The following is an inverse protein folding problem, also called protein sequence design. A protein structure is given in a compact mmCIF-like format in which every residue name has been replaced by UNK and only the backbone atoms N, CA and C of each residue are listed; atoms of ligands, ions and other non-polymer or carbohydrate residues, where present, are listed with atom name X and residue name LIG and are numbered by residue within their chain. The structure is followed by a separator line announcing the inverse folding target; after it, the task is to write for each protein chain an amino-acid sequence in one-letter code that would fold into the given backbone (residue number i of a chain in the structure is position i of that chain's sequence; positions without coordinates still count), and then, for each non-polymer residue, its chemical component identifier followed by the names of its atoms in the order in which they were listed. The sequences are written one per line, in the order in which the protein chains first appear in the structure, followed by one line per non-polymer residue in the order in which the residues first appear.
data_IF_806029642195
#
_entry.id   IF_806029642195
#
_cell.length_a   1.000
_cell.length_b   1.000
_cell.length_c   1.000
_cell.angle_alpha   90.00
_cell.angle_beta   90.00
_cell.angle_gamma   90.00
#
_symmetry.space_group_name_H-M   'P 1'
#
loop_
_entity.id
_entity.type
_entity.pdbx_description
1 polymer ?
#
# COMPACT_ATOMS: atom_id res chain seq x y z
N UNK A 1 -0.58 11.15 8.36
CA UNK A 1 -1.28 11.09 9.21
C UNK A 1 -2.96 10.40 8.82
N UNK A 2 -3.74 9.59 9.08
CA UNK A 2 -4.77 9.60 8.79
C UNK A 2 -5.72 10.08 9.02
N UNK A 3 -7.35 10.78 8.20
CA UNK A 3 -8.61 11.07 8.77
C UNK A 3 -9.45 10.99 7.58
N UNK A 4 -10.58 11.05 8.11
CA UNK A 4 -11.85 10.29 7.55
C UNK A 4 -12.27 9.27 7.97
N UNK A 5 -12.51 8.57 9.06
CA UNK A 5 -13.33 7.41 9.41
C UNK A 5 -14.98 7.45 9.48
N UNK A 6 -15.38 8.13 8.86
CA UNK A 6 -17.15 7.73 8.08
C UNK A 6 -17.10 6.66 7.63
N UNK A 7 -16.80 6.06 7.45
CA UNK A 7 -16.89 4.84 6.58
C UNK A 7 -16.29 3.28 7.07
N UNK A 8 -15.44 3.83 8.42
CA UNK A 8 -15.12 2.59 9.18
C UNK A 8 -16.26 1.82 9.61
N UNK A 9 -15.83 0.26 10.12
CA UNK A 9 -16.84 -0.61 10.39
C UNK A 9 -15.97 -1.14 11.17
N UNK A 10 -16.30 -1.20 12.83
CA UNK A 10 -16.02 -2.29 13.57
C UNK A 10 -16.86 -3.80 13.06
N UNK A 11 -15.80 -4.61 12.79
CA UNK A 11 -15.86 -6.00 12.71
C UNK A 11 -16.35 -6.73 14.50
N UNK A 12 -17.14 -7.19 14.55
CA UNK A 12 -18.02 -8.27 16.19
C UNK A 12 -16.90 -9.36 15.96
N UNK A 13 -16.24 -9.14 17.63
CA UNK A 13 -15.68 -10.36 17.72
C UNK A 13 -16.12 -11.63 18.03
N UNK A 14 -17.51 -11.91 17.56
CA UNK A 14 -18.34 -13.06 17.92
C UNK A 14 -17.92 -14.36 16.42
N UNK A 15 -16.97 -14.09 16.20
CA UNK A 15 -16.28 -15.78 15.81
C UNK A 15 -16.64 -14.96 13.77
N UNK A 16 -17.53 -14.32 13.34
CA UNK A 16 -17.47 -13.57 12.30
C UNK A 16 -15.89 -13.06 11.55
N UNK A 17 -15.53 -13.46 10.10
CA UNK A 17 -14.81 -13.28 9.73
C UNK A 17 -14.55 -12.14 8.77
N UNK A 18 -15.94 -11.70 8.69
CA UNK A 18 -16.52 -10.61 7.89
C UNK A 18 -17.65 -10.18 8.21
N UNK A 19 -17.79 -8.78 7.43
CA UNK A 19 -19.19 -7.80 7.56
C UNK A 19 -19.92 -8.15 6.45
N UNK A 20 -21.03 -8.22 6.35
CA UNK A 20 -21.92 -7.79 5.20
C UNK A 20 -22.71 -6.66 5.30
N UNK A 21 -22.32 -5.59 4.82
CA UNK A 21 -22.45 -4.42 4.59
C UNK A 21 -23.26 -4.22 2.94
N UNK A 22 -23.67 -2.95 2.84
CA UNK A 22 -23.68 -2.14 1.91
C UNK A 22 -22.78 -1.63 1.70
N UNK A 23 -22.17 -1.86 -0.01
CA UNK A 23 -21.30 -1.42 -0.59
C UNK A 23 -21.14 0.07 -0.30
N UNK A 24 -19.84 0.34 0.42
CA UNK A 24 -19.18 2.26 0.49
C UNK A 24 -18.24 2.36 0.05
N UNK A 25 -17.77 3.58 -0.48
CA UNK A 25 -16.45 3.38 -0.48
C UNK A 25 -15.69 4.04 -1.75
N UNK A 26 -14.62 4.64 -2.08
CA UNK A 26 -13.88 5.32 -3.23
C UNK A 26 -13.78 4.37 -4.49
N UNK A 27 -14.30 4.46 -6.08
CA UNK A 27 -13.79 3.96 -7.30
C UNK A 27 -12.58 3.76 -7.19
N UNK A 28 -11.85 2.80 -7.86
CA UNK A 28 -10.70 2.02 -7.94
C UNK A 28 -9.83 1.93 -6.57
N UNK A 29 -10.13 1.70 -5.57
CA UNK A 29 -9.58 1.95 -4.54
C UNK A 29 -10.09 0.26 -3.81
N UNK A 30 -11.50 0.42 -4.12
CA UNK A 30 -12.57 -0.65 -3.62
C UNK A 30 -12.13 -2.32 -3.46
N UNK A 31 -12.15 -3.13 -3.05
CA UNK A 31 -11.90 -3.99 -3.33
C UNK A 31 -12.64 -5.10 -4.09
N UNK A 32 -12.39 -5.94 -5.25
CA UNK A 32 -13.36 -6.62 -5.90
C UNK A 32 -14.04 -7.77 -5.07
N UNK A 33 -13.75 -8.10 -4.07
CA UNK A 33 -14.20 -9.05 -3.07
C UNK A 33 -15.48 -8.71 -2.64
N UNK A 34 -14.61 -7.47 -2.10
CA UNK A 34 -16.43 -6.75 -1.24
C UNK A 34 -17.21 -5.76 -2.11
N UNK A 35 -16.96 -5.32 -2.89
CA UNK A 35 -17.62 -5.48 -4.07
C UNK A 35 -18.80 -6.23 -4.57
N UNK A 36 -17.99 -7.49 -5.04
CA UNK A 36 -18.85 -8.22 -5.97
C UNK A 36 -19.77 -9.35 -4.61
N UNK A 37 -19.21 -9.56 -3.37
CA UNK A 37 -19.57 -10.51 -2.18
C UNK A 37 -20.39 -9.56 -1.36
N UNK A 38 -20.25 -8.77 -1.15
CA UNK A 38 -20.41 -7.73 -0.01
C UNK A 38 -19.81 -7.99 1.41
N UNK A 39 -18.57 -8.62 1.09
CA UNK A 39 -17.95 -9.46 2.33
C UNK A 39 -16.95 -8.23 2.52
N UNK A 40 -16.95 -7.01 3.57
CA UNK A 40 -15.78 -6.19 3.81
C UNK A 40 -14.54 -7.25 5.34
N UNK A 41 -13.96 -7.03 4.80
CA UNK A 41 -13.00 -7.28 5.57
C UNK A 41 -11.15 -6.58 6.10
N UNK A 42 -10.87 -6.92 7.08
CA UNK A 42 -9.41 -6.50 7.22
C UNK A 42 -8.87 -6.51 5.98
N UNK A 43 -8.75 -7.40 4.92
CA UNK A 43 -8.30 -7.77 3.57
C UNK A 43 -8.52 -7.19 2.67
N UNK A 44 -10.01 -6.08 3.02
CA UNK A 44 -10.20 -4.91 1.81
C UNK A 44 -9.27 -3.65 2.44
N UNK A 45 -8.84 -3.63 3.54
CA UNK A 45 -8.12 -2.23 3.97
C UNK A 45 -6.37 -2.92 2.93
N UNK A 46 -5.74 -3.92 3.21
CA UNK A 46 -4.95 -4.05 2.86
C UNK A 46 -5.07 -4.03 0.94
N UNK A 47 -6.20 -4.43 0.26
CA UNK A 47 -6.11 -4.22 -1.09
C UNK A 47 -6.37 -2.58 -1.32
N UNK A 48 -7.07 -1.68 -0.69
CA UNK A 48 -6.66 -0.33 -0.62
C UNK A 48 -5.90 -0.16 -0.41
N UNK A 49 -4.73 -0.25 0.54
CA UNK A 49 -3.83 -0.26 0.95
C UNK A 49 -2.41 -0.33 -0.18
N UNK A 50 -2.87 -1.42 -0.89
CA UNK A 50 -1.77 -1.68 -1.94
C UNK A 50 -1.71 -1.02 -3.30
N UNK A 51 -3.18 -0.76 -3.55
CA UNK A 51 -3.68 0.42 -4.75
C UNK A 51 -3.22 2.15 -4.54
N UNK A 52 -2.97 2.14 -2.88
CA UNK A 52 -2.46 3.32 -2.44
C UNK A 52 -0.73 3.39 -2.81
N UNK A 53 -0.10 2.01 -2.70
CA UNK A 53 1.41 1.97 -2.88
C UNK A 53 1.30 1.75 -4.09
N UNK A 54 0.59 1.65 -5.23
CA UNK A 54 0.97 1.51 -6.36
C UNK A 54 0.97 3.44 -7.07
N UNK A 55 0.45 3.53 -6.36
CA UNK A 55 -0.32 5.25 -6.86
C UNK A 55 0.93 6.12 -6.39
N UNK A 56 1.41 5.67 -5.45
CA UNK A 56 3.02 6.46 -4.59
C UNK A 56 3.91 5.83 -5.68
N UNK A 57 4.47 4.56 -5.82
CA UNK A 57 5.62 3.99 -6.63
C UNK A 57 5.76 4.47 -8.03
N UNK A 58 4.14 4.71 -8.93
CA UNK A 58 4.59 5.00 -9.91
C UNK A 58 3.65 6.43 -10.51
N UNK A 59 3.47 7.44 -9.18
CA UNK A 59 2.99 8.57 -9.04
C UNK A 59 2.04 8.58 -9.90
N UNK A 60 1.28 7.77 -10.57
CA UNK A 60 -0.02 8.06 -11.60
C UNK A 60 -1.32 7.87 -10.76
N UNK A 61 -2.44 8.44 -11.11
CA UNK A 61 -3.60 8.61 -10.47
C UNK A 61 -3.98 7.30 -11.13
N UNK A 62 -5.11 6.88 -9.67
CA UNK A 62 -5.33 5.19 -9.59
C UNK A 62 -6.70 5.19 -10.65
N UNK A 63 -7.02 6.52 -11.41
CA UNK A 63 -8.54 6.93 -12.09
C UNK A 63 -7.99 8.06 -12.68
N UNK A 64 -7.45 7.14 -14.27
CA UNK A 64 -7.30 8.09 -14.79
C UNK A 64 -8.30 9.14 -15.49
N UNK A 65 -8.80 10.41 -15.67
CA UNK A 65 -9.66 10.49 -16.40
C UNK A 65 -10.16 10.68 -17.74
N UNK A 66 -9.33 9.93 -18.55
CA UNK A 66 -9.84 9.14 -19.81
C UNK A 66 -9.71 7.59 -19.92
N UNK A 67 -10.56 7.05 -20.48
CA UNK A 67 -11.50 5.93 -19.78
C UNK A 67 -10.50 4.62 -20.95
N UNK A 68 -9.77 4.98 -21.36
CA UNK A 68 -7.99 4.07 -22.17
C UNK A 68 -7.22 4.16 -21.15
N UNK A 69 -7.15 4.38 -20.14
CA UNK A 69 -5.90 3.76 -19.30
C UNK A 69 -6.88 2.56 -18.02
N UNK A 70 -6.67 1.38 -18.75
CA UNK A 70 -5.74 0.22 -17.96
C UNK A 70 -6.15 0.49 -16.71
N UNK A 71 -6.39 -0.17 -16.07
CA UNK A 71 -6.66 -0.04 -14.50
C UNK A 71 -4.93 -0.25 -13.74
N UNK A 72 -4.37 0.78 -13.14
CA UNK A 72 -3.18 0.82 -12.36
C UNK A 72 -2.30 -0.60 -12.48
N UNK A 73 -3.13 -1.11 -11.49
CA UNK A 73 -2.87 -2.53 -11.31
C UNK A 73 -2.54 -4.00 -12.17
N UNK A 74 -3.14 -3.64 -13.82
CA UNK A 74 -3.59 -4.61 -14.61
C UNK A 74 -1.38 -4.12 -15.56
N UNK A 75 -1.96 -2.81 -15.78
CA UNK A 75 -0.65 -1.74 -16.18
C UNK A 75 1.01 -1.96 -15.39
N UNK A 76 0.63 -1.88 -14.29
CA UNK A 76 2.04 -2.84 -13.58
C UNK A 76 2.14 -4.43 -13.98
N UNK A 77 1.23 -4.35 -13.61
CA UNK A 77 1.17 -6.74 -13.74
C UNK A 77 1.62 -6.40 -15.29
N UNK A 78 2.19 -5.74 -16.06
CA UNK A 78 2.19 -5.98 -17.80
C UNK A 78 3.46 -5.23 -17.81
N UNK A 79 4.05 -4.38 -16.86
CA UNK A 79 5.59 -4.09 -16.74
C UNK A 79 6.22 -5.36 -16.07
N UNK A 80 5.46 -5.76 -14.88
CA UNK A 80 6.30 -6.61 -13.90
C UNK A 80 7.06 -8.19 -14.98
N UNK A 81 6.15 -8.27 -15.27
CA UNK A 81 5.88 -9.50 -16.81
C UNK A 81 7.25 -9.35 -18.04
N UNK A 82 7.89 -7.74 -17.97
CA UNK A 82 8.31 -7.80 -18.97
C UNK A 82 10.07 -7.40 -18.26
N UNK A 83 9.79 -6.99 -16.99
CA UNK A 83 11.18 -6.97 -15.72
C UNK A 83 11.49 -5.30 -15.73
N UNK A 84 10.76 -4.54 -16.62
CA UNK A 84 11.02 -2.90 -16.62
C UNK A 84 10.43 -2.07 -15.36
N UNK A 85 11.49 -2.29 -14.21
CA UNK A 85 11.52 -1.57 -13.00
C UNK A 85 10.85 -0.05 -13.10
N UNK A 86 12.19 -0.02 -14.14
CA UNK A 86 12.07 1.65 -14.52
C UNK A 86 10.83 2.47 -15.48
N UNK A 87 10.50 1.54 -15.86
CA UNK A 87 9.02 2.09 -16.50
C UNK A 87 7.60 2.06 -15.45
N UNK A 88 7.91 1.31 -14.77
CA UNK A 88 6.98 1.35 -13.49
C UNK A 88 7.02 2.71 -12.31
N UNK A 89 8.19 3.05 -11.95
CA UNK A 89 8.72 3.72 -10.98
C UNK A 89 8.54 5.45 -11.69
N UNK A 90 8.12 6.29 -10.59
CA UNK A 90 7.95 7.62 -11.28
C UNK A 90 8.80 8.44 -11.48
N UNK A 91 8.71 8.77 -13.21
CA UNK A 91 9.61 9.13 -13.71
C UNK A 91 10.57 10.33 -13.21
N UNK A 92 9.35 10.90 -12.29
CA UNK A 92 10.23 12.71 -11.48
C UNK A 92 11.21 12.09 -10.66
N UNK A 93 11.73 10.60 -10.20
CA UNK A 93 12.40 10.13 -9.36
C UNK A 93 13.73 10.67 -9.81
N UNK A 94 14.12 10.50 -11.41
CA UNK A 94 15.31 10.83 -12.22
C UNK A 94 15.98 9.38 -12.15
N UNK A 95 15.74 8.01 -12.05
CA UNK A 95 16.46 6.97 -11.24
C UNK A 95 17.31 6.78 -9.81
N UNK A 96 16.73 8.04 -9.03
CA UNK A 96 16.89 8.25 -7.86
C UNK A 96 16.76 6.91 -7.27
N UNK A 97 17.09 5.62 -7.32
CA UNK A 97 16.29 4.45 -6.62
C UNK A 97 17.52 3.02 -6.26
N UNK A 98 17.31 2.77 -5.07
CA UNK A 98 17.75 1.11 -5.32
C UNK A 98 16.95 -0.08 -6.33
N UNK A 99 17.40 -0.29 -7.20
CA UNK A 99 16.54 -1.19 -8.29
C UNK A 99 16.36 -2.80 -7.58
N UNK A 100 16.58 -3.05 -6.34
CA UNK A 100 15.81 -4.33 -5.48
C UNK A 100 15.18 -3.52 -4.32
N UNK A 101 15.51 -2.18 -3.68
CA UNK A 101 13.87 -1.94 -2.85
C UNK A 101 12.87 -1.67 -3.45
N UNK A 102 13.05 -0.98 -4.90
CA UNK A 102 11.81 -0.28 -5.67
C UNK A 102 11.01 -1.59 -6.43
N UNK A 103 11.99 -2.92 -6.87
CA UNK A 103 10.92 -3.94 -7.10
C UNK A 103 10.30 -4.46 -5.76
N UNK A 104 10.76 -4.63 -4.70
CA UNK A 104 10.56 -5.53 -3.84
C UNK A 104 9.13 -4.44 -3.21
N UNK A 105 9.12 -3.27 -2.90
CA UNK A 105 8.05 -2.08 -3.17
C UNK A 105 6.54 -3.04 -3.67
N UNK A 106 6.69 -2.92 -5.04
CA UNK A 106 6.23 -3.36 -6.31
C UNK A 106 5.62 -4.64 -6.13
N UNK A 107 6.57 -5.93 -5.40
CA UNK A 107 6.23 -6.85 -5.13
C UNK A 107 5.50 -7.01 -4.08
N UNK A 108 5.34 -6.16 -3.15
CA UNK A 108 4.50 -5.78 -1.64
C UNK A 108 2.88 -5.31 -2.44
N UNK A 109 3.28 -4.38 -3.55
CA UNK A 109 1.96 -3.91 -3.46
C UNK A 109 1.42 -5.02 -3.83
N UNK A 110 1.67 -5.59 -5.03
CA UNK A 110 1.18 -6.51 -6.23
C UNK A 110 0.68 -7.65 -5.39
N UNK A 111 1.03 -8.28 -4.09
CA UNK A 111 1.24 -8.99 -3.59
C UNK A 111 -0.40 -8.35 -2.36
N UNK A 112 -0.48 -7.37 -1.55
CA UNK A 112 -2.13 -6.92 -0.83
C UNK A 112 -3.13 -6.00 -2.89
N UNK A 113 -2.58 -6.32 -3.56
CA UNK A 113 -3.94 -5.84 -4.81
C UNK A 113 -4.23 -7.62 -5.31
N UNK A 114 -3.85 -8.54 -4.38
CA UNK A 114 -4.27 -9.60 -4.92
C UNK A 114 -5.48 -9.67 -5.14
N UNK A 115 -6.70 -10.39 -6.39
CA UNK A 115 -7.88 -10.63 -6.51
C UNK A 115 -8.64 -11.85 -5.75
N UNK A 116 -7.46 -12.33 -4.77
CA UNK A 116 -7.77 -13.67 -3.74
C UNK A 116 -7.53 -12.65 -2.72
N UNK A 117 -8.47 -13.18 -1.36
CA UNK A 117 -8.75 -12.35 -0.28
C UNK A 117 -7.46 -13.08 0.93
N UNK A 118 -7.34 -14.41 0.49
CA UNK A 118 -6.42 -15.38 1.28
C UNK A 118 -4.90 -15.25 0.93
N UNK A 119 -4.92 -14.67 -0.21
CA UNK A 119 -3.05 -14.11 -0.76
C UNK A 119 -2.84 -13.12 -0.48
N UNK A 120 -3.45 -11.52 -0.09
CA UNK A 120 -2.88 -10.63 0.20
C UNK A 120 -2.62 -11.19 1.46
N UNK A 121 -1.45 -10.54 2.08
CA UNK A 121 -0.50 -10.46 3.47
C UNK A 121 -1.58 -9.76 4.63
N UNK A 122 -1.21 -9.74 5.51
CA UNK A 122 -1.98 -9.24 6.79
C UNK A 122 -1.15 -8.08 6.80
N UNK A 123 -1.28 -7.09 7.34
CA UNK A 123 -0.84 -5.34 7.71
C UNK A 123 0.35 -5.66 8.34
N UNK A 124 0.46 -6.21 9.17
CA UNK A 124 1.91 -6.74 9.86
C UNK A 124 2.75 -7.04 9.43
N UNK A 125 2.75 -8.19 8.26
CA UNK A 125 3.47 -8.52 7.39
C UNK A 125 4.07 -7.21 6.18
N UNK A 126 3.19 -6.46 6.22
CA UNK A 126 3.47 -5.59 4.76
C UNK A 126 4.14 -4.20 5.21
N UNK A 127 3.66 -4.33 6.79
CA UNK A 127 4.99 -3.35 7.56
C UNK A 127 6.02 -3.48 7.78
N UNK A 128 6.30 -4.86 8.26
CA UNK A 128 7.74 -5.73 8.37
C UNK A 128 8.95 -5.26 7.28
N UNK A 129 8.19 -5.82 6.17
CA UNK A 129 8.79 -6.14 4.60
C UNK A 129 8.80 -4.37 3.74
N UNK A 130 8.42 -3.73 4.12
CA UNK A 130 8.01 -2.14 3.60
C UNK A 130 9.36 -1.77 4.67
N UNK A 131 9.70 -1.98 5.61
CA UNK A 131 10.81 -1.51 6.68
C UNK A 131 12.63 -1.97 6.45
N UNK A 132 12.22 -3.50 6.05
CA UNK A 132 13.22 -3.94 5.39
C UNK A 132 14.15 -3.20 3.93
N UNK A 133 12.84 -3.29 3.19
CA UNK A 133 12.91 -2.48 2.05
C UNK A 133 13.28 -1.06 2.20
N UNK A 134 12.70 -0.33 3.32
CA UNK A 134 13.45 0.98 3.07
C UNK A 134 14.55 0.97 3.73
N UNK A 135 15.24 -0.29 5.04
CA UNK A 135 17.02 0.23 5.20
C UNK A 135 17.27 -0.09 3.99
N UNK A 136 17.12 -0.96 3.03
CA UNK A 136 18.31 -1.04 2.04
C UNK A 136 18.17 0.34 1.05
N UNK A 137 17.35 0.73 1.08
CA UNK A 137 17.22 2.33 0.11
C UNK A 137 17.96 3.33 1.00
N UNK A 138 17.88 3.08 2.58
CA UNK A 138 18.59 3.84 3.28
C UNK A 138 20.16 3.46 3.16
N UNK A 139 20.54 2.62 3.16
CA UNK A 139 22.02 1.98 2.98
C UNK A 139 22.73 2.72 1.82
N UNK A 140 21.94 2.71 0.77
CA UNK A 140 22.25 3.52 -0.55
C UNK A 140 22.68 4.59 -0.74
N UNK A 141 22.07 5.43 0.27
CA UNK A 141 22.00 6.90 0.44
C UNK A 141 23.37 7.45 1.45
N UNK A 142 23.60 6.34 2.43
CA UNK A 142 24.76 6.76 3.23
C UNK A 142 26.18 6.08 2.91
N UNK A 143 26.87 6.52 2.44
CA UNK A 143 28.16 5.90 1.88
C UNK A 143 28.75 6.52 3.27
N UNK A 144 29.79 5.82 4.50
CA UNK A 144 30.31 6.04 5.06
C UNK A 144 31.18 7.29 5.81
N UNK A 145 29.81 7.51 6.50
CA UNK A 145 30.49 8.50 7.96
C UNK A 145 30.08 7.76 9.00
N UNK A 146 30.64 7.51 9.98
CA UNK A 146 31.25 6.60 11.24
C UNK A 146 30.15 5.80 11.53
N UNK A 147 30.11 4.53 12.07
CA UNK A 147 29.79 4.19 13.37
C UNK A 147 28.55 4.19 14.08
N UNK A 148 27.66 5.19 13.58
CA UNK A 148 26.58 5.77 15.04
C UNK A 148 25.41 4.75 14.60
N UNK A 149 25.39 3.93 15.53
CA UNK A 149 23.89 3.34 16.10
C UNK A 149 22.91 3.53 15.65
N UNK A 150 21.96 2.95 14.35
CA UNK A 150 21.66 3.26 13.79
C UNK A 150 20.17 2.98 15.19
N UNK A 151 19.71 3.95 15.74
CA UNK A 151 18.35 3.25 16.63
C UNK A 151 17.54 3.53 15.67
N UNK A 152 16.39 2.92 15.21
CA UNK A 152 15.30 2.65 14.62
C UNK A 152 14.66 3.95 14.67
N UNK A 153 14.25 4.69 14.07
CA UNK A 153 13.30 5.75 13.31
C UNK A 153 12.04 5.50 14.57
N UNK A 154 11.97 5.66 15.28
CA UNK A 154 10.82 5.58 16.68
C UNK A 154 9.95 6.41 15.90
N UNK A 155 9.34 6.20 15.07
CA UNK A 155 7.76 7.30 14.46
C UNK A 155 7.04 7.02 15.91
N UNK A 156 7.08 7.33 16.65
CA UNK A 156 6.48 7.74 18.01
C UNK A 156 5.02 8.06 17.66
N UNK A 157 4.13 7.53 17.13
CA UNK A 157 2.86 7.82 16.83
C UNK A 157 2.05 8.11 18.46
N UNK A 158 2.47 8.39 19.44
CA UNK A 158 1.90 8.11 20.80
C UNK A 158 1.85 9.70 21.13
N UNK A 159 2.52 10.46 20.07
CA UNK A 159 2.36 12.03 20.82
C UNK A 159 0.54 12.62 21.38
N UNK A 160 0.48 12.27 22.45
CA UNK A 160 -0.77 12.40 22.96
C UNK A 160 -1.66 13.76 22.43
N UNK A 161 -2.62 14.00 21.77
CA UNK A 161 -3.58 14.68 21.29
C UNK A 161 -4.41 14.51 21.95
N UNK A 162 -5.32 15.30 22.87
CA UNK A 162 -5.99 15.31 23.80
C UNK A 162 -6.83 16.26 22.39
N UNK A 163 -7.51 15.64 22.13
CA UNK A 163 -8.65 16.87 21.68
C UNK A 163 -9.53 18.16 22.40
N UNK A 164 -9.34 19.47 22.25
CA UNK A 164 -9.97 19.77 22.87
C UNK A 164 -11.05 20.34 21.81
N UNK A 165 -12.47 20.02 22.15
CA UNK A 165 -13.89 20.33 21.47
C UNK A 165 -13.98 21.74 21.43
N UNK A 166 -14.37 21.93 20.30
CA UNK A 166 -14.76 23.59 19.70
C UNK A 166 -16.45 23.74 19.46
#
# INVERSE_FOLDING_TARGET
KLSDFGLSKIIPDDGASHLSTVVAGTPGYLDPDYYTNNRLTEKSDVYSFGVVLLEIITGQQVIARNEERSNIIEWVRSLVAIGDIKAIVDSRLEGDFDINSAWKAVEIAMACVSLRPNQRPIMSVVVFELKETLATELARTKPNSSAESIEPVNLDFSAQLIPLAR
#
